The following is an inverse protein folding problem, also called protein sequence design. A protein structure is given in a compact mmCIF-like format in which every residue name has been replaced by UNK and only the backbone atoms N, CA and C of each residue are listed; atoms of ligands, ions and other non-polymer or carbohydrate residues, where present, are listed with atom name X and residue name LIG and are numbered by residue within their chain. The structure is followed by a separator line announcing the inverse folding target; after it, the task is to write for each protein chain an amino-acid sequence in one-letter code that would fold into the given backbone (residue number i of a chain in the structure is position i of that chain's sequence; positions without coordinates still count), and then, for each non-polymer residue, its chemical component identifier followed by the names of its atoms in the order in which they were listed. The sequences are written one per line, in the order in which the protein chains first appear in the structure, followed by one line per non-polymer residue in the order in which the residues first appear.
data_IF_080850676699
#
_entry.id   IF_080850676699
#
_cell.length_a   1.000
_cell.length_b   1.000
_cell.length_c   1.000
_cell.angle_alpha   90.00
_cell.angle_beta   90.00
_cell.angle_gamma   90.00
#
_symmetry.space_group_name_H-M   'P 1'
#
loop_
_entity.id
_entity.type
_entity.pdbx_description
1 polymer ?
#
# COMPACT_ATOMS: atom_id res chain seq x y z
N UNK A 1 4.64 -18.83 21.47
CA UNK A 1 4.00 -17.22 20.36
C UNK A 1 5.03 -16.91 20.04
N UNK A 2 5.37 -17.01 19.06
CA UNK A 2 6.40 -16.53 17.85
C UNK A 2 6.21 -15.02 17.33
N UNK A 3 6.00 -13.73 18.34
CA UNK A 3 5.82 -12.63 17.63
C UNK A 3 6.09 -12.50 16.32
N UNK A 4 5.11 -11.99 14.78
CA UNK A 4 5.21 -12.35 13.81
C UNK A 4 6.57 -11.16 13.46
N UNK A 5 7.33 -11.67 12.82
CA UNK A 5 8.63 -10.75 12.23
C UNK A 5 8.47 -9.10 12.25
N UNK A 6 6.96 -9.02 11.71
CA UNK A 6 6.62 -7.24 11.10
C UNK A 6 5.45 -7.42 12.02
N UNK A 7 5.53 -6.28 12.71
CA UNK A 7 4.07 -5.74 13.76
C UNK A 7 3.12 -5.03 12.58
N UNK A 8 2.13 -5.63 12.67
CA UNK A 8 0.51 -5.07 12.09
C UNK A 8 0.65 -3.17 12.10
N UNK A 9 0.92 -2.84 13.70
CA UNK A 9 0.55 -1.70 13.31
C UNK A 9 1.34 -0.75 13.07
N UNK A 10 2.68 -1.09 12.78
CA UNK A 10 3.71 -0.09 11.75
C UNK A 10 3.97 -0.75 10.37
N UNK A 11 3.28 -1.96 10.26
CA UNK A 11 2.98 -1.68 9.01
C UNK A 11 1.97 -1.18 8.51
N UNK A 12 0.78 -1.22 8.75
CA UNK A 12 0.09 -0.01 8.76
C UNK A 12 -0.04 1.36 8.72
N UNK A 13 0.70 1.79 9.57
CA UNK A 13 1.22 3.05 9.75
C UNK A 13 2.15 3.44 8.29
N UNK A 14 3.24 2.56 8.23
CA UNK A 14 4.03 2.98 6.96
C UNK A 14 2.84 3.01 5.91
N UNK A 15 2.43 2.26 5.62
CA UNK A 15 1.43 2.07 4.44
C UNK A 15 0.40 3.63 4.22
N UNK A 16 0.08 3.95 5.57
CA UNK A 16 -0.64 5.21 5.86
C UNK A 16 -0.06 6.30 4.73
N UNK A 17 1.43 6.00 5.29
CA UNK A 17 2.35 7.14 5.55
C UNK A 17 2.81 6.99 4.20
N UNK A 18 2.86 5.88 3.41
CA UNK A 18 3.23 6.21 1.74
C UNK A 18 1.94 6.17 0.79
N UNK A 19 0.41 6.61 1.37
CA UNK A 19 -0.65 6.94 0.47
C UNK A 19 -0.10 8.61 -0.27
N UNK A 20 0.56 9.50 1.46
CA UNK A 20 1.35 10.61 0.32
C UNK A 20 1.40 10.47 -0.77
N UNK A 21 2.80 10.10 -1.10
CA UNK A 21 3.87 9.62 -2.45
C UNK A 21 3.38 8.87 -3.43
N UNK A 22 2.69 7.82 -2.89
CA UNK A 22 2.44 6.47 -3.69
C UNK A 22 3.38 5.86 -3.46
N UNK A 23 3.20 4.63 -3.76
CA UNK A 23 4.06 2.67 -3.83
C UNK A 23 4.48 2.63 -5.20
N UNK A 24 4.71 3.30 -6.17
CA UNK A 24 6.00 2.39 -7.20
C UNK A 24 7.39 2.94 -6.69
N UNK A 25 7.94 2.12 -7.44
CA UNK A 25 9.03 1.80 -6.95
C UNK A 25 10.53 2.91 -6.74
N UNK A 26 10.04 4.01 -8.06
CA UNK A 26 10.76 5.34 -7.86
C UNK A 26 10.56 5.45 -6.55
N UNK A 27 9.06 5.90 -6.28
CA UNK A 27 8.57 6.76 -5.03
C UNK A 27 9.11 5.97 -3.61
N UNK A 28 8.78 4.45 -3.70
CA UNK A 28 9.44 3.57 -2.73
C UNK A 28 11.35 3.72 -2.62
N UNK A 29 11.78 4.11 -3.33
CA UNK A 29 13.39 4.23 -3.77
C UNK A 29 13.74 5.53 -2.68
N UNK A 30 12.68 6.68 -2.62
CA UNK A 30 13.01 7.55 -1.74
C UNK A 30 12.41 7.15 -0.43
N UNK A 31 12.01 6.24 0.23
CA UNK A 31 11.35 6.19 1.50
C UNK A 31 11.67 4.28 1.90
N UNK A 32 12.63 4.04 2.10
CA UNK A 32 13.13 2.59 2.30
C UNK A 32 12.77 1.98 2.91
N UNK A 33 11.98 2.49 4.20
CA UNK A 33 11.36 2.26 5.56
C UNK A 33 10.28 0.93 5.14
N UNK A 34 9.56 1.45 4.62
CA UNK A 34 8.02 0.34 3.61
C UNK A 34 8.87 -0.91 2.94
N UNK A 35 10.22 -0.52 2.37
CA UNK A 35 10.76 -1.73 1.82
C UNK A 35 11.22 -2.68 2.45
N UNK A 36 11.99 -1.94 3.46
CA UNK A 36 12.51 -2.60 4.85
C UNK A 36 11.37 -3.85 5.27
N UNK A 37 10.14 -2.96 5.70
CA UNK A 37 9.37 -3.85 6.39
C UNK A 37 9.07 -5.15 5.75
N UNK A 38 8.45 -4.84 4.32
CA UNK A 38 7.98 -5.63 3.37
C UNK A 38 9.38 -6.67 2.59
N UNK A 39 10.18 -6.19 2.37
CA UNK A 39 11.32 -7.44 1.57
C UNK A 39 12.70 -6.57 2.39
N UNK A 40 12.47 -6.83 3.73
CA UNK A 40 14.30 -6.49 4.55
C UNK A 40 15.32 -7.21 3.39
N UNK A 41 16.61 -6.60 4.09
CA UNK A 41 17.96 -7.21 3.41
C UNK A 41 18.27 -7.84 4.25
N UNK A 42 18.40 -8.94 3.68
CA UNK A 42 19.20 -10.45 4.18
C UNK A 42 20.71 -10.16 4.39
N UNK A 43 21.77 -10.44 5.49
CA UNK A 43 22.66 -10.80 5.64
C UNK A 43 23.23 -11.39 4.21
N UNK A 44 24.23 -10.50 3.14
CA UNK A 44 24.65 -11.24 2.25
C UNK A 44 23.59 -10.67 1.20
N UNK A 45 22.62 -10.19 1.12
CA UNK A 45 22.21 -9.83 0.16
C UNK A 45 22.41 -8.86 -0.73
N UNK A 46 22.76 -9.36 -1.48
CA UNK A 46 23.42 -8.25 -2.74
C UNK A 46 22.49 -7.92 -3.92
N UNK A 47 21.30 -7.30 -3.47
CA UNK A 47 20.31 -7.33 -4.51
C UNK A 47 20.43 -5.27 -4.08
N UNK A 48 20.36 -4.47 -5.18
CA UNK A 48 19.88 -3.68 -5.17
C UNK A 48 18.92 -3.07 -4.65
N UNK A 49 19.15 -1.81 -3.79
CA UNK A 49 17.91 -1.04 -3.64
C UNK A 49 16.48 -1.14 -4.55
N UNK A 50 17.29 -0.61 -5.84
CA UNK A 50 16.25 -0.53 -6.96
C UNK A 50 15.35 -1.41 -7.14
N UNK A 51 16.03 -2.57 -6.77
CA UNK A 51 15.10 -3.90 -7.22
C UNK A 51 14.52 -4.30 -5.94
N UNK A 52 14.51 -4.33 -4.95
CA UNK A 52 13.75 -4.54 -4.07
C UNK A 52 12.84 -3.75 -4.08
N UNK A 53 12.89 -2.32 -4.04
CA UNK A 53 11.94 -1.33 -4.52
C UNK A 53 10.84 -1.80 -5.44
N UNK A 54 11.37 -2.49 -6.48
CA UNK A 54 9.98 -2.79 -7.26
C UNK A 54 9.83 -4.22 -7.36
N UNK A 55 10.65 -5.03 -6.29
CA UNK A 55 9.56 -6.04 -5.85
C UNK A 55 8.56 -5.84 -4.42
N UNK A 56 9.03 -4.72 -3.93
CA UNK A 56 8.06 -4.45 -2.71
C UNK A 56 7.06 -3.90 -3.58
N UNK A 57 7.08 -2.92 -4.75
CA UNK A 57 5.83 -2.53 -5.30
C UNK A 57 5.11 -3.19 -6.12
N UNK A 58 5.69 -4.07 -6.28
CA UNK A 58 4.91 -5.83 -7.07
C UNK A 58 4.13 -6.26 -5.96
N UNK A 59 4.78 -6.43 -4.57
CA UNK A 59 3.60 -7.25 -3.94
C UNK A 59 2.64 -6.54 -3.25
N UNK A 60 2.99 -5.31 -3.06
CA UNK A 60 1.95 -4.14 -2.94
C UNK A 60 0.37 -3.92 -3.98
N UNK A 61 1.32 -4.06 -5.25
CA UNK A 61 0.11 -4.43 -6.22
C UNK A 61 -0.75 -5.55 -6.30
N UNK A 62 -0.01 -6.83 -5.94
CA UNK A 62 -0.37 -8.10 -6.09
C UNK A 62 -1.30 -8.21 -4.68
N UNK A 63 -1.13 -7.66 -3.52
CA UNK A 63 -1.98 -7.57 -2.33
C UNK A 63 -3.22 -6.61 -2.71
N UNK A 64 -3.11 -5.71 -3.26
CA UNK A 64 -4.24 -4.73 -3.65
C UNK A 64 -5.26 -5.33 -4.91
N UNK A 65 -5.05 -6.21 -5.76
CA UNK A 65 -5.63 -6.82 -6.69
C UNK A 65 -6.29 -7.77 -5.93
N UNK A 66 -5.75 -8.48 -4.55
CA UNK A 66 -6.58 -9.82 -3.93
C UNK A 66 -7.62 -9.07 -3.08
N UNK A 67 -7.57 -7.93 -3.29
CA UNK A 67 -8.86 -6.85 -2.36
C UNK A 67 -10.37 -7.69 -3.12
N UNK A 68 -11.24 -7.28 -2.06
CA UNK A 68 -12.52 -7.51 -3.17
C UNK A 68 -12.88 -6.63 -3.76
N UNK A 69 -13.44 -5.89 -4.72
CA UNK A 69 -14.00 -4.93 -5.66
C UNK A 69 -15.31 -4.60 -4.17
N UNK A 70 -14.69 -2.94 -4.65
CA UNK A 70 -14.10 -1.93 -5.35
C UNK A 70 -12.58 -1.85 -4.59
N UNK A 71 -12.37 -2.39 -3.56
CA UNK A 71 -11.61 -1.69 -2.67
C UNK A 71 -9.92 -1.74 -3.56
N UNK A 72 -9.73 -3.09 -4.41
CA UNK A 72 -9.38 -3.28 -5.61
C UNK A 72 -8.56 -1.87 -6.02
N UNK A 73 -9.36 -1.33 -6.57
CA UNK A 73 -9.27 -0.48 -7.62
C UNK A 73 -9.00 0.76 -6.97
N UNK A 74 -9.59 1.25 -5.70
CA UNK A 74 -9.73 1.92 -5.12
C UNK A 74 -8.03 1.97 -4.56
N UNK A 75 -7.84 1.35 -4.13
CA UNK A 75 -6.20 0.97 -3.55
C UNK A 75 -4.94 0.71 -4.45
N UNK A 76 -5.10 0.64 -5.14
CA UNK A 76 -4.35 0.54 -6.88
C UNK A 76 -4.16 2.30 -7.29
N UNK A 77 -5.62 3.04 -7.33
CA UNK A 77 -5.39 4.57 -7.21
C UNK A 77 -4.75 5.12 -6.03
N UNK A 78 -5.11 5.03 -4.77
CA UNK A 78 -4.44 5.64 -3.95
C UNK A 78 -3.41 5.71 -4.13
N UNK A 79 -2.11 4.59 -3.84
CA UNK A 79 -1.10 4.01 -3.98
C UNK A 79 0.04 4.68 -5.74
N UNK A 80 -0.69 5.26 -6.23
CA UNK A 80 -0.49 5.38 -7.51
C UNK A 80 0.41 4.35 -8.68
N UNK A 81 -0.39 2.84 -8.27
CA UNK A 81 0.01 2.03 -8.78
C UNK A 81 -1.22 1.57 -9.92
N UNK A 82 -2.60 2.66 -10.07
CA UNK A 82 -3.63 2.22 -11.07
C UNK A 82 -2.94 3.13 -12.43
N UNK A 83 -2.84 2.77 -13.93
CA UNK A 83 -2.67 3.28 -15.08
C UNK A 83 -3.20 5.10 -14.83
N UNK A 84 -2.25 5.82 -15.42
CA UNK A 84 -3.25 7.30 -15.36
C UNK A 84 -2.98 8.12 -14.19
N UNK A 85 -2.17 7.10 -13.21
CA UNK A 85 -2.29 8.25 -11.89
C UNK A 85 -1.10 8.63 -11.19
N UNK A 86 -0.12 8.48 -12.55
CA UNK A 86 1.19 9.27 -12.53
C UNK A 86 1.40 10.83 -12.56
N UNK A 87 1.96 11.16 -10.87
CA UNK A 87 1.85 12.57 -10.72
C UNK A 87 0.71 13.12 -10.40
N UNK A 88 0.00 12.30 -10.03
CA UNK A 88 -1.35 12.70 -8.98
C UNK A 88 -0.97 13.18 -8.15
N UNK A 89 -1.45 14.14 -7.51
CA UNK A 89 -1.84 14.55 -6.06
C UNK A 89 -2.46 13.70 -5.13
N UNK A 90 -2.32 13.24 -3.85
CA UNK A 90 -2.78 12.62 -3.02
C UNK A 90 -5.20 13.21 -3.08
N UNK A 91 -4.65 14.13 -2.75
CA UNK A 91 -6.05 15.03 -3.00
C UNK A 91 -7.12 14.83 -4.37
N UNK A 92 -5.85 14.56 -5.26
CA UNK A 92 -6.85 13.88 -6.87
C UNK A 92 -7.23 12.39 -6.69
N UNK A 93 -6.38 11.57 -6.21
CA UNK A 93 -6.38 10.48 -5.74
C UNK A 93 -7.57 10.10 -5.23
N UNK A 94 -8.19 10.69 -4.19
CA UNK A 94 -9.32 10.90 -3.10
C UNK A 94 -10.10 10.85 -4.06
N UNK A 95 -10.47 11.74 -4.57
CA UNK A 95 -11.22 12.27 -5.49
C UNK A 95 -11.91 11.12 -6.57
N UNK A 96 -10.26 10.50 -7.01
CA UNK A 96 -11.10 9.37 -8.45
C UNK A 96 -11.22 8.52 -7.26
N UNK A 97 -10.75 8.25 -6.59
CA UNK A 97 -11.18 7.03 -5.58
C UNK A 97 -12.78 7.17 -5.03
N UNK A 98 -12.95 8.62 -4.52
CA UNK A 98 -14.57 8.19 -4.17
C UNK A 98 -15.83 8.84 -5.23
N UNK A 99 -15.53 9.15 -6.26
CA UNK A 99 -16.08 8.73 -8.00
C UNK A 99 -16.25 7.49 -7.94
N UNK A 100 -15.57 6.24 -7.29
CA UNK A 100 -15.79 4.64 -7.70
C UNK A 100 -16.77 4.12 -6.91
N UNK A 101 -16.64 4.84 -5.91
CA UNK A 101 -18.01 4.83 -4.69
C UNK A 101 -18.85 5.49 -4.63
N UNK A 102 -19.26 6.59 -5.44
CA UNK A 102 -20.61 7.61 -5.22
C UNK A 102 -20.62 8.29 -4.59
N UNK A 103 -19.29 8.54 -3.71
CA UNK A 103 -19.17 9.31 -2.82
C UNK A 103 -18.55 10.65 -2.80
N UNK A 104 -18.86 11.53 -1.99
CA UNK A 104 -18.06 12.61 -2.04
C UNK A 104 -16.39 12.56 -1.03
N UNK A 105 -15.38 13.31 -1.83
CA UNK A 105 -13.79 13.37 -1.07
C UNK A 105 -13.94 13.50 0.02
N UNK A 106 -14.45 14.13 0.91
CA UNK A 106 -14.34 14.38 2.17
C UNK A 106 -15.49 13.14 2.92
N UNK A 107 -15.99 12.36 2.37
CA UNK A 107 -16.57 11.19 3.18
C UNK A 107 -15.65 9.97 2.71
N UNK A 108 -15.20 10.11 1.97
CA UNK A 108 -14.09 9.05 1.52
C UNK A 108 -12.75 9.34 2.20
N UNK A 109 -12.66 9.96 2.83
CA UNK A 109 -11.58 10.63 3.61
C UNK A 109 -11.54 10.18 5.09
N UNK A 110 -12.79 10.91 5.39
CA UNK A 110 -13.41 11.20 6.99
C UNK A 110 -13.87 10.04 7.76
N UNK A 111 -14.61 9.37 6.43
CA UNK A 111 -15.45 8.36 7.63
C UNK A 111 -14.79 7.42 7.61
N UNK A 112 -14.63 6.27 8.44
CA UNK A 112 -14.02 4.77 8.77
C UNK A 112 -14.41 4.07 8.17
N UNK A 113 -15.34 3.88 7.40
CA UNK A 113 -15.39 2.51 6.86
C UNK A 113 -15.17 3.01 5.34
N UNK A 114 -14.41 3.63 4.73
CA UNK A 114 -13.65 4.16 3.38
C UNK A 114 -12.23 4.44 3.46
N UNK A 115 -11.43 5.49 3.10
CA UNK A 115 -9.77 5.00 3.04
C UNK A 115 -9.04 4.49 4.20
N UNK A 116 -9.41 4.57 5.71
CA UNK A 116 -8.46 4.01 6.89
C UNK A 116 -9.65 2.41 6.49
N UNK A 117 -10.66 1.93 6.24
CA UNK A 117 -10.77 0.80 6.67
C UNK A 117 -9.81 0.22 5.03
N UNK A 118 -10.19 0.95 3.94
CA UNK A 118 -9.28 0.37 3.22
C UNK A 118 -7.87 0.02 3.14
N UNK A 119 -7.13 0.67 3.58
CA UNK A 119 -5.99 0.98 3.87
C UNK A 119 -5.83 -0.19 4.95
N UNK A 120 -6.61 -0.74 6.07
CA UNK A 120 -6.86 -1.26 7.08
C UNK A 120 -6.16 -3.09 6.48
N UNK A 121 -7.40 -3.03 5.66
CA UNK A 121 -7.57 -4.33 4.96
C UNK A 121 -6.13 -4.49 3.78
N UNK A 122 -5.99 -3.58 3.15
CA UNK A 122 -4.85 -4.07 2.43
C UNK A 122 -3.53 -4.27 3.36
N UNK A 123 -3.38 -3.96 4.62
CA UNK A 123 -2.55 -3.93 5.48
C UNK A 123 -2.56 -5.47 6.07
N UNK A 124 -3.89 -5.72 6.22
CA UNK A 124 -4.44 -7.23 6.64
C UNK A 124 -3.90 -8.70 6.00
N UNK A 125 -4.10 -7.95 4.58
CA UNK A 125 -3.71 -8.46 3.33
C UNK A 125 -2.13 -8.75 3.64
N UNK A 126 -1.36 -7.80 3.07
CA UNK A 126 0.30 -7.82 3.12
C UNK A 126 0.50 -8.75 4.49
N UNK A 127 0.12 -8.34 5.72
CA UNK A 127 0.59 -9.43 6.82
C UNK A 127 -0.04 -10.57 6.56
N UNK A 128 -0.89 -11.10 6.32
CA UNK A 128 -1.49 -12.56 5.82
C UNK A 128 -0.32 -13.06 5.32
N UNK A 129 0.36 -12.41 4.08
CA UNK A 129 1.38 -12.91 3.18
C UNK A 129 2.44 -13.15 3.65
N UNK A 130 3.45 -12.01 4.62
CA UNK A 130 4.08 -12.17 5.48
C UNK A 130 4.22 -13.26 6.18
N UNK A 131 3.09 -13.77 7.40
CA UNK A 131 3.03 -14.22 8.25
C UNK A 131 2.76 -16.03 7.54
N UNK A 132 2.35 -16.10 6.60
CA UNK A 132 1.65 -17.55 5.97
C UNK A 132 0.30 -18.08 6.90
N UNK A 133 -0.41 -17.10 7.56
CA UNK A 133 -1.73 -16.69 7.79
C UNK A 133 -2.68 -16.49 6.44
N UNK A 134 -2.97 -17.61 5.60
CA UNK A 134 -4.12 -18.06 4.85
C UNK A 134 -5.31 -18.64 5.60
#
# INVERSE_FOLDING_TARGET
MTTPPVDFEVLRSALRATMRHGARARSLLERMSLVDLLNPATPGDGRPDAQRALETASLITDAARSLDPPMDRVMLIMLCLAPGTSGLTLSARRRHAAELLDIQPVTFRSEPRYEPAFVTELALTLYGQLTGCT
#
